data_IF_592734627209
#
_entry.id   IF_592734627209
#
_cell.length_a   1.000
_cell.length_b   1.000
_cell.length_c   1.000
_cell.angle_alpha   90.00
_cell.angle_beta   90.00
_cell.angle_gamma   90.00
#
_symmetry.space_group_name_H-M   'P 1'
#
loop_
_entity.id
_entity.type
_entity.pdbx_description
1 polymer ?
#
# COMPACT_ATOMS: atom_id res chain seq x y z
N UNK A 1 -15.15 10.47 -16.24
CA UNK A 1 -14.45 10.42 -16.23
C UNK A 1 -14.32 8.54 -17.18
N UNK A 2 -12.83 9.27 -18.06
CA UNK A 2 -13.22 8.13 -19.09
C UNK A 2 -12.23 6.87 -18.79
N UNK A 3 -13.43 5.79 -18.51
CA UNK A 3 -12.88 4.35 -18.07
C UNK A 3 -12.34 4.08 -19.55
N UNK A 4 -11.45 4.55 -20.67
CA UNK A 4 -10.85 3.93 -21.67
C UNK A 4 -9.62 3.60 -21.47
N UNK A 5 -9.24 2.23 -21.06
CA UNK A 5 -8.00 1.52 -21.79
C UNK A 5 -7.25 1.22 -20.18
N UNK A 6 -7.61 0.55 -19.22
CA UNK A 6 -6.98 0.11 -18.20
C UNK A 6 -6.11 -1.09 -18.93
N UNK A 7 -5.23 -1.76 -19.37
CA UNK A 7 -4.27 -2.63 -19.20
C UNK A 7 -5.71 -3.71 -18.57
N UNK A 8 -6.00 -4.91 -18.99
CA UNK A 8 -6.50 -5.82 -18.49
C UNK A 8 -5.29 -6.72 -17.62
N UNK A 9 -5.51 -6.88 -16.21
CA UNK A 9 -4.85 -6.82 -15.23
C UNK A 9 -4.58 -8.65 -15.12
N UNK A 10 -3.79 -9.27 -14.66
CA UNK A 10 -3.18 -10.24 -14.36
C UNK A 10 -2.95 -10.55 -12.95
N UNK A 11 -3.90 -10.74 -11.88
CA UNK A 11 -3.53 -10.36 -10.58
C UNK A 11 -3.21 -12.13 -10.23
N UNK A 12 -2.21 -12.25 -9.37
CA UNK A 12 -2.05 -13.26 -8.37
C UNK A 12 -2.71 -12.91 -6.48
N UNK A 13 -3.28 -14.36 -6.34
CA UNK A 13 -3.89 -14.26 -5.10
C UNK A 13 -3.32 -15.29 -4.39
N UNK A 14 -2.34 -15.25 -2.83
CA UNK A 14 -1.66 -15.61 -2.25
C UNK A 14 -2.50 -15.41 -0.77
N UNK A 15 -3.10 -17.13 0.01
CA UNK A 15 -3.82 -16.68 0.67
C UNK A 15 -4.21 -18.28 1.20
N UNK A 16 -3.51 -18.98 2.38
CA UNK A 16 -3.97 -20.40 2.65
C UNK A 16 -5.24 -20.79 3.40
N UNK A 17 -6.33 -19.45 3.70
CA UNK A 17 -7.62 -19.73 3.87
C UNK A 17 -8.40 -20.23 2.05
N UNK A 18 -8.39 -20.94 1.59
CA UNK A 18 -9.45 -21.99 0.50
C UNK A 18 -10.52 -20.83 0.18
N UNK A 19 -11.36 -20.90 1.23
CA UNK A 19 -12.48 -20.17 0.89
C UNK A 19 -12.87 -18.87 0.36
N UNK A 20 -11.71 -18.24 0.68
CA UNK A 20 -11.45 -16.62 0.72
C UNK A 20 -11.29 -16.12 -0.12
N UNK A 21 -9.88 -17.36 -0.57
CA UNK A 21 -9.53 -16.98 -1.87
C UNK A 21 -10.45 -17.39 -2.95
N UNK A 22 -11.31 -18.33 -3.04
CA UNK A 22 -12.26 -18.77 -4.14
C UNK A 22 -13.42 -17.89 -4.02
N UNK A 23 -13.87 -17.08 -2.82
CA UNK A 23 -14.74 -16.41 -2.99
C UNK A 23 -13.95 -14.73 -4.07
N UNK A 24 -12.62 -14.54 -3.48
CA UNK A 24 -11.74 -13.31 -4.10
C UNK A 24 -11.80 -13.42 -5.52
N UNK A 25 -11.76 -14.95 -5.62
CA UNK A 25 -11.32 -14.96 -7.18
C UNK A 25 -12.90 -15.37 -8.27
N UNK A 26 -13.58 -15.21 -7.49
CA UNK A 26 -14.98 -15.49 -7.95
C UNK A 26 -15.19 -13.41 -7.93
N UNK A 27 -15.12 -12.94 -7.36
CA UNK A 27 -15.58 -11.98 -7.33
C UNK A 27 -14.59 -10.74 -8.25
N UNK A 28 -13.63 -11.05 -8.38
CA UNK A 28 -12.55 -10.20 -9.00
C UNK A 28 -13.07 -11.11 -10.63
N UNK A 29 -13.17 -11.83 -10.95
CA UNK A 29 -13.11 -12.89 -12.21
C UNK A 29 -14.71 -11.97 -13.37
N UNK A 30 -15.49 -11.32 -12.04
CA UNK A 30 -16.74 -10.51 -13.15
C UNK A 30 -16.09 -9.02 -13.28
N UNK A 31 -15.08 -8.69 -12.93
CA UNK A 31 -14.49 -7.36 -13.24
C UNK A 31 -13.83 -7.37 -14.95
N UNK A 32 -14.47 -6.01 -15.34
CA UNK A 32 -14.13 -5.81 -16.88
C UNK A 32 -12.12 -5.33 -16.79
N UNK A 33 -11.97 -5.11 -16.00
CA UNK A 33 -10.34 -5.13 -16.24
C UNK A 33 -9.22 -6.26 -15.45
N UNK A 34 -9.99 -7.24 -15.33
CA UNK A 34 -9.10 -8.59 -14.76
C UNK A 34 -9.38 -9.49 -16.18
N UNK A 35 -7.60 -9.85 -16.71
CA UNK A 35 -7.64 -10.99 -17.81
C UNK A 35 -7.24 -12.40 -17.11
N UNK A 36 -6.69 -12.63 -15.97
CA UNK A 36 -6.80 -13.63 -15.35
C UNK A 36 -6.35 -13.82 -13.82
N UNK A 37 -6.16 -14.68 -13.56
CA UNK A 37 -6.46 -14.86 -11.76
C UNK A 37 -5.49 -16.41 -11.21
N UNK A 38 -4.10 -16.33 -11.26
CA UNK A 38 -3.38 -17.10 -10.51
C UNK A 38 -3.87 -16.82 -9.18
N UNK A 39 -3.26 -18.18 -8.38
CA UNK A 39 -3.62 -18.37 -6.99
C UNK A 39 -2.51 -19.38 -6.43
N UNK A 40 -1.88 -19.23 -5.25
CA UNK A 40 -1.12 -19.77 -4.83
C UNK A 40 -1.81 -20.11 -3.18
N UNK A 41 -1.58 -21.05 -2.86
CA UNK A 41 -2.18 -21.68 -0.87
C UNK A 41 -0.82 -21.24 -0.21
N UNK A 42 0.14 -20.80 -0.42
CA UNK A 42 1.28 -20.45 0.32
C UNK A 42 2.24 -19.59 -0.08
N UNK A 43 3.08 -18.73 0.79
CA UNK A 43 4.27 -17.93 0.16
C UNK A 43 5.27 -18.97 -0.23
N UNK A 44 5.70 -19.83 -0.44
CA UNK A 44 6.19 -20.19 -0.75
C UNK A 44 6.03 -21.13 -2.47
N UNK A 45 4.68 -21.89 -2.23
CA UNK A 45 3.91 -21.78 -3.53
C UNK A 45 3.95 -20.98 -4.70
N UNK A 46 3.65 -19.76 -4.32
CA UNK A 46 3.97 -18.22 -4.72
C UNK A 46 5.38 -17.77 -5.35
N UNK A 47 6.58 -18.41 -4.48
CA UNK A 47 7.67 -17.54 -4.66
C UNK A 47 8.33 -18.75 -5.78
N UNK A 48 7.45 -20.20 -5.76
CA UNK A 48 7.74 -21.17 -6.80
C UNK A 48 7.76 -20.66 -8.17
N UNK A 49 6.63 -20.57 -7.80
CA UNK A 49 5.65 -20.39 -9.66
C UNK A 49 5.77 -18.75 -9.83
N UNK A 50 6.07 -17.93 -9.16
CA UNK A 50 6.32 -16.77 -9.72
C UNK A 50 7.17 -16.26 -11.12
N UNK A 51 7.79 -16.67 -11.22
CA UNK A 51 9.23 -16.96 -12.45
C UNK A 51 8.52 -17.44 -13.73
N UNK A 52 7.31 -18.47 -13.37
CA UNK A 52 6.90 -19.01 -14.53
C UNK A 52 5.66 -18.08 -15.25
N UNK A 53 4.56 -17.28 -14.08
CA UNK A 53 3.67 -16.67 -14.33
C UNK A 53 3.70 -14.95 -14.52
N UNK A 54 3.14 -14.60 -15.64
CA UNK A 54 3.29 -12.99 -15.92
C UNK A 54 2.13 -12.40 -14.87
N UNK A 55 2.20 -12.33 -14.05
CA UNK A 55 1.80 -11.30 -13.26
C UNK A 55 1.86 -9.92 -13.17
N UNK A 56 0.75 -9.26 -13.01
CA UNK A 56 0.95 -7.44 -13.00
C UNK A 56 0.42 -7.30 -11.51
N UNK A 57 -0.28 -8.02 -10.37
CA UNK A 57 -0.33 -7.35 -9.50
C UNK A 57 -0.62 -8.82 -8.44
N UNK A 58 0.29 -8.60 -7.03
CA UNK A 58 -0.56 -9.75 -5.97
C UNK A 58 -1.11 -9.21 -4.72
N UNK A 59 -1.94 -9.92 -4.69
CA UNK A 59 -2.97 -9.93 -3.43
C UNK A 59 -2.14 -10.53 -2.32
N UNK A 60 -1.65 -10.30 -1.49
CA UNK A 60 -0.62 -10.91 -0.07
C UNK A 60 -1.43 -11.04 0.69
N UNK A 61 -1.59 -12.29 1.65
CA UNK A 61 -2.21 -12.75 2.75
C UNK A 61 -0.80 -12.12 3.51
N UNK A 62 -1.27 -12.06 4.47
CA UNK A 62 0.28 -11.79 5.67
C UNK A 62 0.66 -13.21 6.44
N UNK A 63 -0.66 -13.59 6.77
CA UNK A 63 -0.74 -15.10 8.03
C UNK A 63 -0.98 -15.99 7.13
N UNK A 64 0.57 -16.54 6.92
CA UNK A 64 0.71 -17.87 6.34
C UNK A 64 1.53 -18.89 6.71
N UNK A 65 1.21 -20.27 6.96
CA UNK A 65 2.32 -21.19 7.38
C UNK A 65 3.70 -21.24 6.50
N UNK A 66 4.72 -21.37 7.23
CA UNK A 66 5.94 -21.85 6.76
C UNK A 66 6.47 -20.49 6.29
N UNK A 67 6.07 -20.35 5.28
CA UNK A 67 6.46 -18.61 4.41
C UNK A 67 5.52 -17.81 4.77
N UNK A 68 5.42 -16.35 5.37
CA UNK A 68 4.65 -15.45 5.95
C UNK A 68 4.92 -14.86 4.77
N UNK A 69 3.47 -13.68 4.53
CA UNK A 69 3.67 -12.87 3.33
C UNK A 69 4.74 -11.39 3.57
N UNK A 70 4.84 -11.32 4.54
CA UNK A 70 6.57 -10.35 4.96
C UNK A 70 7.76 -10.99 3.71
N UNK A 71 7.50 -12.07 4.52
CA UNK A 71 8.94 -13.06 3.20
C UNK A 71 8.59 -13.19 2.21
N UNK A 72 7.67 -13.70 1.33
CA UNK A 72 7.27 -13.80 0.32
C UNK A 72 6.78 -12.52 -0.40
N UNK A 73 6.78 -11.30 0.07
CA UNK A 73 6.89 -10.21 -0.39
C UNK A 73 8.29 -9.55 -0.63
N UNK A 74 9.32 -9.58 0.26
CA UNK A 74 10.41 -9.66 0.33
C UNK A 74 11.29 -10.69 -0.62
N UNK A 75 10.97 -11.74 -0.90
CA UNK A 75 11.58 -12.49 -2.11
C UNK A 75 10.92 -12.11 -3.78
N UNK A 76 9.61 -11.74 -3.23
CA UNK A 76 9.27 -11.86 -4.96
C UNK A 76 9.70 -9.96 -5.10
N UNK A 77 9.75 -9.04 -4.18
CA UNK A 77 10.48 -8.08 -4.87
C UNK A 77 11.88 -8.02 -5.02
N UNK A 78 12.60 -9.07 -4.56
CA UNK A 78 14.06 -9.24 -5.24
C UNK A 78 14.12 -10.17 -6.40
N UNK A 79 12.90 -10.57 -6.67
CA UNK A 79 13.20 -11.46 -8.18
C UNK A 79 12.64 -10.05 -9.31
N UNK A 80 11.25 -9.45 -8.75
CA UNK A 80 11.10 -9.08 -9.67
C UNK A 80 10.42 -7.50 -8.91
N UNK A 81 11.61 -6.48 -8.77
CA UNK A 81 11.85 -5.21 -8.12
C UNK A 81 9.98 -4.13 -8.40
N UNK A 82 9.93 -4.43 -9.72
CA UNK A 82 7.96 -3.40 -10.13
C UNK A 82 7.10 -3.94 -10.11
N UNK A 83 7.05 -5.62 -9.34
CA UNK A 83 6.05 -5.83 -8.95
C UNK A 83 5.00 -5.32 -7.60
N UNK A 84 3.77 -5.05 -8.29
CA UNK A 84 2.55 -4.33 -7.45
C UNK A 84 2.52 -5.44 -6.55
N UNK A 85 2.44 -5.26 -5.22
CA UNK A 85 1.97 -5.86 -4.22
C UNK A 85 0.83 -5.32 -3.52
N UNK A 86 -0.64 -5.62 -3.20
CA UNK A 86 -1.29 -5.00 -1.80
C UNK A 86 -1.77 -6.42 -1.17
N UNK A 87 -1.35 -5.71 0.69
CA UNK A 87 -1.48 -6.67 1.38
C UNK A 87 -3.03 -7.31 1.65
N UNK A 88 -3.55 -8.05 2.20
CA UNK A 88 -4.79 -8.21 2.98
C UNK A 88 -4.61 -9.01 4.03
N UNK A 89 -5.23 -8.36 5.17
CA UNK A 89 -5.16 -8.76 6.42
C UNK A 89 -6.39 -8.84 7.54
N UNK A 90 -6.21 -9.54 8.15
CA UNK A 90 -7.56 -9.69 8.75
C UNK A 90 -7.54 -8.52 9.97
N UNK A 91 -5.91 -7.85 10.24
CA UNK A 91 -5.68 -7.95 11.07
C UNK A 91 -4.91 -6.07 10.99
N UNK A 92 -5.54 -5.20 11.38
CA UNK A 92 -4.42 -4.02 11.70
C UNK A 92 -3.02 -3.99 12.33
N UNK A 93 -2.60 -5.18 12.64
CA UNK A 93 -1.59 -5.07 13.62
C UNK A 93 0.05 -4.24 13.08
N UNK A 94 0.30 -3.08 13.78
CA UNK A 94 0.87 -2.22 13.75
C UNK A 94 2.15 -2.50 13.39
N UNK A 95 3.02 -4.17 13.94
CA UNK A 95 3.90 -4.58 13.72
C UNK A 95 4.27 -5.03 12.07
N UNK A 96 2.84 -5.44 11.71
CA UNK A 96 2.93 -6.09 10.15
C UNK A 96 2.96 -4.89 9.03
N UNK A 97 2.57 -3.61 9.76
CA UNK A 97 2.32 -3.01 9.03
C UNK A 97 3.67 -2.16 8.69
N UNK A 98 4.09 -1.84 9.35
CA UNK A 98 5.85 -1.19 9.35
C UNK A 98 6.73 -2.49 8.67
N UNK A 99 6.68 -3.46 8.89
CA UNK A 99 7.65 -4.50 7.89
C UNK A 99 6.96 -4.45 6.33
N UNK A 100 5.70 -4.13 6.22
CA UNK A 100 5.38 -4.61 4.60
C UNK A 100 5.32 -2.84 4.03
N UNK A 101 5.38 -1.98 4.59
CA UNK A 101 6.07 -1.13 4.22
C UNK A 101 7.10 -0.53 3.87
N UNK A 102 8.00 -1.06 4.57
CA UNK A 102 9.69 -0.87 4.69
C UNK A 102 10.01 -2.21 3.66
N UNK A 103 9.09 -3.14 3.34
CA UNK A 103 9.38 -4.07 2.31
C UNK A 103 9.40 -3.56 0.65
N UNK A 104 7.90 -2.27 0.29
CA UNK A 104 7.81 -1.06 -0.40
C UNK A 104 6.44 -1.96 -0.98
N UNK A 105 5.66 -2.55 -0.09
CA UNK A 105 4.59 -2.51 -0.95
C UNK A 105 3.44 -1.46 -1.40
N UNK A 106 2.36 -1.68 -2.12
CA UNK A 106 1.43 -0.40 -2.72
C UNK A 106 0.21 -0.18 -2.02
N UNK A 107 -0.22 -1.52 -1.40
CA UNK A 107 -1.31 -1.49 -0.67
C UNK A 107 -1.63 -1.99 0.36
N UNK A 108 -2.32 -1.72 1.20
CA UNK A 108 -2.84 -2.55 2.62
C UNK A 108 -4.44 -2.34 2.81
N UNK A 109 -4.85 -3.35 2.29
CA UNK A 109 -6.94 -3.59 2.96
C UNK A 109 -6.82 -4.94 3.86
N UNK A 110 -8.03 -4.55 4.74
CA UNK A 110 -8.40 -5.22 5.87
C UNK A 110 -9.12 -6.01 5.44
N UNK A 111 -8.90 -7.56 5.33
CA UNK A 111 -9.83 -8.39 4.60
C UNK A 111 -11.42 -8.34 5.08
N UNK A 112 -11.72 -7.15 6.14
CA UNK A 112 -13.27 -7.61 6.77
C UNK A 112 -14.14 -6.10 5.80
N UNK A 113 -13.18 -5.24 5.11
CA UNK A 113 -13.65 -3.85 4.51
C UNK A 113 -14.56 -3.60 3.20
N UNK A 114 -14.47 -5.43 3.16
CA UNK A 114 -15.50 -5.64 1.70
C UNK A 114 -14.57 -5.16 0.07
N UNK A 115 -15.37 -6.26 -0.55
CA UNK A 115 -14.98 -6.09 -2.12
C UNK A 115 -14.37 -5.09 -2.80
N UNK A 116 -14.94 -4.09 -2.42
CA UNK A 116 -15.14 -2.88 -2.94
C UNK A 116 -13.79 -1.92 -2.59
N UNK A 117 -13.69 -2.18 -1.20
CA UNK A 117 -11.93 -1.71 -1.30
C UNK A 117 -10.80 -2.21 -1.90
N UNK A 118 -11.16 -3.56 -1.81
CA UNK A 118 -10.59 -4.70 -2.68
C UNK A 118 -9.82 -3.95 -4.23
N UNK A 119 -10.90 -3.23 -5.14
CA UNK A 119 -11.25 -3.04 -6.18
C UNK A 119 -10.70 -1.84 -5.97
N UNK A 120 -10.66 -0.75 -5.38
CA UNK A 120 -10.55 0.58 -5.25
C UNK A 120 -9.00 0.36 -4.89
N UNK A 121 -8.43 -0.36 -4.24
CA UNK A 121 -7.15 -0.70 -4.18
C UNK A 121 -6.48 -1.13 -5.35
N UNK A 122 -6.52 -1.83 -5.96
CA UNK A 122 -6.36 -3.09 -7.50
C UNK A 122 -6.34 -1.50 -8.17
N UNK A 123 -7.42 -0.98 -8.63
CA UNK A 123 -7.54 0.52 -9.58
C UNK A 123 -6.44 1.03 -9.49
N UNK A 124 -6.22 2.11 -8.10
CA UNK A 124 -5.44 2.69 -7.49
C UNK A 124 -3.78 2.55 -7.72
N UNK A 125 -3.60 1.34 -7.36
CA UNK A 125 -2.30 0.35 -7.37
C UNK A 125 -2.12 0.28 -9.19
N UNK A 126 -2.79 -0.52 -9.74
CA UNK A 126 -2.73 -0.62 -11.31
C UNK A 126 -2.38 0.87 -11.91
N UNK A 127 -2.91 2.21 -11.29
CA UNK A 127 -2.73 3.32 -12.42
C UNK A 127 -1.32 3.69 -11.40
N UNK A 128 -0.75 3.52 -10.38
CA UNK A 128 0.90 3.80 -9.83
C UNK A 128 0.34 4.85 -8.45
N UNK A 129 -0.31 4.39 -8.35
CA UNK A 129 -0.69 5.09 -6.69
C UNK A 129 -0.77 4.09 -6.05
N UNK A 130 -0.54 4.63 -4.31
CA UNK A 130 -0.69 3.61 -3.41
C UNK A 130 -2.16 3.35 -2.64
N UNK A 131 -2.32 2.28 -1.90
CA UNK A 131 -3.86 2.63 -1.35
C UNK A 131 -3.26 1.96 -0.15
N UNK A 132 -4.03 3.02 0.95
CA UNK A 132 -4.23 2.38 2.02
C UNK A 132 -5.40 2.84 3.18
N UNK A 133 -6.00 1.83 3.43
CA UNK A 133 -7.69 1.80 4.23
C UNK A 133 -7.25 3.34 5.15
N UNK A 134 -8.70 3.80 5.46
CA UNK A 134 -8.54 5.00 6.38
C UNK A 134 -8.61 4.18 7.77
N UNK A 135 -9.42 3.01 7.77
CA UNK A 135 -9.78 1.89 8.78
C UNK A 135 -8.08 1.15 9.29
N UNK A 136 -7.39 1.14 8.81
CA UNK A 136 -6.36 1.07 8.83
C UNK A 136 -5.31 1.89 9.08
N UNK A 137 -5.47 3.41 8.51
CA UNK A 137 -4.49 4.28 9.29
C UNK A 137 -5.01 4.57 10.88
N UNK A 138 -6.37 4.84 11.01
CA UNK A 138 -6.75 5.17 12.55
C UNK A 138 -6.46 3.72 13.10
N UNK A 139 -6.57 2.63 12.97
CA UNK A 139 -6.44 1.67 14.19
C UNK A 139 -4.60 2.32 14.49
N UNK A 140 -4.18 1.99 13.71
CA UNK A 140 -2.58 2.51 13.93
C UNK A 140 -2.44 3.74 14.84
N UNK A 141 -2.53 4.91 14.56
CA UNK A 141 -2.96 6.13 15.03
C UNK A 141 -3.46 5.29 16.54
N UNK A 142 -4.51 4.93 16.85
CA UNK A 142 -5.16 4.45 18.13
C UNK A 142 -4.58 3.22 18.96
N UNK A 143 -3.27 2.78 18.16
CA UNK A 143 -2.57 1.83 18.80
C UNK A 143 -1.12 2.52 19.13
N UNK A 144 -0.80 3.68 18.48
CA UNK A 144 0.22 4.67 19.13
C UNK A 144 0.01 5.36 20.18
N UNK A 145 -1.04 5.71 20.59
CA UNK A 145 -1.59 6.65 21.38
C UNK A 145 -1.65 5.68 22.57
N UNK A 146 -1.39 4.38 22.65
CA UNK A 146 -1.47 3.27 24.04
C UNK A 146 0.09 3.13 24.00
N UNK A 147 1.21 2.85 23.19
CA UNK A 147 2.01 2.33 23.66
C UNK A 147 3.65 3.16 22.98
N UNK A 148 3.88 3.52 23.90
CA UNK A 148 5.61 4.19 24.48
C UNK A 148 6.57 4.22 23.24
N UNK A 149 7.57 4.88 22.99
CA UNK A 149 8.69 5.49 22.90
C UNK A 149 9.50 4.57 21.95
N UNK A 150 9.42 5.30 20.74
CA UNK A 150 10.85 5.26 19.82
C UNK A 150 10.95 6.76 19.19
N UNK A 151 11.93 7.34 19.73
CA UNK A 151 12.05 8.90 19.20
C UNK A 151 13.12 8.17 18.33
N UNK A 152 13.19 8.83 16.80
CA UNK A 152 14.37 9.19 16.36
C UNK A 152 15.09 10.42 16.02
N UNK A 153 15.95 10.01 16.51
CA UNK A 153 17.58 11.78 16.99
C UNK A 153 16.90 12.24 15.25
N UNK A 154 17.06 13.48 15.49
CA UNK A 154 16.69 14.72 14.16
C UNK A 154 18.50 14.58 13.66
N UNK A 155 18.29 14.67 12.47
CA UNK A 155 19.57 14.19 11.81
C UNK A 155 19.62 16.03 10.65
N UNK A 156 20.24 16.56 11.11
CA UNK A 156 21.02 18.23 10.21
C UNK A 156 20.00 19.26 9.92
N UNK A 157 20.19 20.56 9.32
CA UNK A 157 19.39 21.42 9.78
C UNK A 157 18.75 22.06 8.33
N UNK A 158 19.53 20.87 6.89
CA UNK A 158 19.11 20.66 5.64
C UNK A 158 17.71 20.27 5.18
N UNK A 159 17.30 19.55 5.94
CA UNK A 159 16.23 18.96 5.59
C UNK A 159 14.59 19.34 6.58
N UNK A 160 15.03 20.57 6.98
CA UNK A 160 13.65 21.49 7.29
C UNK A 160 12.63 21.14 5.83
N UNK A 161 10.91 20.40 7.13
CA UNK A 161 9.81 20.06 5.50
C UNK A 161 9.27 21.32 5.87
N UNK A 162 9.08 22.40 4.50
CA UNK A 162 8.49 23.55 4.26
C UNK A 162 6.54 23.67 4.48
N UNK A 163 6.19 24.76 5.03
CA UNK A 163 4.52 24.65 5.55
C UNK A 163 4.16 24.24 4.32
N UNK A 164 4.13 24.17 2.79
CA UNK A 164 3.33 23.86 1.83
C UNK A 164 3.53 22.09 1.54
N UNK A 165 4.82 21.83 1.84
CA UNK A 165 4.99 20.16 1.93
C UNK A 165 4.36 19.85 3.47
N UNK A 166 4.10 20.81 4.19
CA UNK A 166 3.25 19.81 5.53
C UNK A 166 1.63 20.13 4.94
N UNK A 167 1.07 21.07 4.58
CA UNK A 167 -0.08 21.05 3.60
C UNK A 167 -0.17 19.99 3.14
N UNK A 168 0.72 19.42 1.99
CA UNK A 168 0.63 18.49 1.17
C UNK A 168 0.30 17.36 1.94
N UNK A 169 1.40 17.38 3.10
CA UNK A 169 1.44 15.65 3.60
C UNK A 169 0.68 15.36 4.56
N UNK A 170 -0.25 16.24 5.29
CA UNK A 170 -1.84 16.97 5.91
C UNK A 170 -2.87 15.77 4.88
N UNK A 171 -3.05 16.01 3.82
CA UNK A 171 -3.60 15.80 2.27
C UNK A 171 -3.50 14.38 2.46
N UNK A 172 -2.41 13.67 2.22
CA UNK A 172 -1.54 12.67 1.86
C UNK A 172 -2.10 11.41 2.99
N UNK A 173 -2.01 11.95 4.29
CA UNK A 173 -2.67 11.28 5.42
C UNK A 173 -3.95 10.93 5.84
N UNK A 174 -4.47 12.19 5.01
CA UNK A 174 -5.60 11.69 4.84
C UNK A 174 -6.95 10.85 3.85
N UNK A 175 -5.42 10.32 3.25
CA UNK A 175 -6.06 9.49 1.85
C UNK A 175 -5.79 9.79 0.36
N UNK A 176 -5.82 11.02 0.54
CA UNK A 176 -6.65 12.03 -0.66
C UNK A 176 -5.55 11.69 -2.13
N UNK A 177 -5.80 11.72 -3.54
CA UNK A 177 -5.28 11.65 -4.58
C UNK A 177 -4.54 12.73 -4.70
N UNK A 178 -3.54 12.73 -5.42
CA UNK A 178 -2.84 13.84 -6.20
C UNK A 178 -3.46 14.94 -6.81
N UNK A 179 -4.68 14.12 -7.89
CA UNK A 179 -5.57 14.87 -8.28
C UNK A 179 -7.06 16.04 -7.22
N UNK A 180 -7.19 15.32 -6.14
CA UNK A 180 -8.16 16.04 -4.84
C UNK A 180 -7.06 16.46 -4.36
N UNK A 181 -5.88 16.48 -3.92
CA UNK A 181 -4.84 17.64 -3.45
C UNK A 181 -4.54 18.48 -4.04
N UNK A 182 -4.30 18.59 -5.48
CA UNK A 182 -4.24 19.56 -6.34
C UNK A 182 -5.53 20.23 -6.60
N UNK A 183 -7.01 19.97 -6.74
CA UNK A 183 -8.10 20.77 -6.25
C UNK A 183 -8.49 21.73 -5.37
N UNK A 184 -8.06 20.68 -4.27
CA UNK A 184 -8.21 21.39 -3.01
C UNK A 184 -6.96 22.73 -2.56
N UNK A 185 -6.38 22.31 -2.98
CA UNK A 185 -5.03 23.66 -2.77
C UNK A 185 -4.92 24.41 -3.40
N UNK A 186 -5.56 24.11 -4.74
CA UNK A 186 -5.81 25.25 -6.07
C UNK A 186 -4.33 25.36 -6.86
N UNK A 187 -3.16 23.74 -7.04
CA UNK A 187 -2.16 23.66 -7.29
C UNK A 187 -2.25 22.94 -8.90
N UNK A 188 -1.43 22.41 -9.41
CA UNK A 188 -1.47 21.59 -10.66
C UNK A 188 -1.52 20.24 -9.71
N UNK A 189 -1.55 19.02 -10.50
CA UNK A 189 -1.28 17.55 -9.78
C UNK A 189 0.75 17.71 -10.06
N UNK A 190 1.11 18.03 -10.97
CA UNK A 190 2.26 17.87 -11.08
C UNK A 190 3.42 18.83 -10.37
N UNK A 191 2.42 19.74 -9.45
CA UNK A 191 2.94 20.92 -8.21
C UNK A 191 3.10 19.59 -7.49
N UNK A 192 1.95 19.02 -7.13
CA UNK A 192 1.67 17.96 -6.15
C UNK A 192 2.48 16.97 -6.10
N UNK A 193 3.00 16.12 -7.22
CA UNK A 193 4.04 15.16 -7.37
C UNK A 193 5.24 15.45 -6.94
N UNK A 194 5.63 17.05 -7.45
CA UNK A 194 7.12 17.50 -6.94
C UNK A 194 7.13 17.29 -5.51
N UNK A 195 6.11 18.06 -4.58
CA UNK A 195 5.87 18.01 -3.82
C UNK A 195 6.08 16.71 -2.51
N UNK A 196 5.66 16.10 -3.10
CA UNK A 196 5.72 14.95 -2.51
C UNK A 196 6.99 13.89 -3.05
N UNK A 197 7.72 14.47 -3.99
CA UNK A 197 8.67 13.60 -4.03
C UNK A 197 9.86 14.10 -3.35
N UNK A 198 10.03 15.86 -3.07
CA UNK A 198 10.67 16.27 -1.85
C UNK A 198 10.96 16.00 -0.84
N UNK A 199 9.01 15.77 -0.30
CA UNK A 199 9.04 15.01 1.16
C UNK A 199 9.61 13.92 1.03
N UNK A 200 9.48 12.80 0.08
CA UNK A 200 10.37 11.64 0.06
C UNK A 200 11.97 11.65 0.40
N UNK A 201 12.35 12.35 -0.29
CA UNK A 201 13.78 12.94 -0.62
C UNK A 201 14.13 13.48 0.75
N UNK A 202 13.52 14.38 1.33
CA UNK A 202 13.71 14.91 2.58
C UNK A 202 13.44 14.06 4.10
N UNK A 203 12.85 13.49 4.09
CA UNK A 203 12.17 12.12 5.27
C UNK A 203 13.00 10.86 5.05
N UNK A 204 13.53 10.73 3.41
CA UNK A 204 14.65 8.87 3.35
C UNK A 204 13.29 8.36 3.46
N UNK A 205 11.91 8.62 3.14
CA UNK A 205 11.23 7.89 2.69
C UNK A 205 10.97 6.52 1.36
N UNK A 206 10.67 5.55 1.69
CA UNK A 206 11.32 5.06 0.01
C UNK A 206 9.46 5.07 -0.63
N UNK A 207 8.55 5.54 -0.08
CA UNK A 207 7.31 5.85 -0.41
C UNK A 207 6.38 6.34 -0.13
N UNK A 208 5.00 6.66 -0.70
CA UNK A 208 3.67 6.87 0.54
C UNK A 208 3.55 6.82 1.84
N UNK A 209 3.50 5.47 1.70
CA UNK A 209 3.38 4.70 3.31
C UNK A 209 4.30 4.85 4.21
N UNK A 210 5.57 4.84 4.26
CA UNK A 210 6.33 5.39 4.88
C UNK A 210 6.41 6.58 5.37
N UNK A 211 5.94 7.79 4.48
CA UNK A 211 6.02 8.89 4.67
C UNK A 211 5.05 9.04 5.35
N UNK A 212 3.70 8.90 4.92
CA UNK A 212 2.21 8.87 6.09
C UNK A 212 2.65 7.92 7.51
N UNK A 213 3.46 7.25 7.37
CA UNK A 213 4.07 6.68 9.34
C UNK A 213 5.08 7.56 9.55
N UNK A 214 6.23 8.36 8.69
CA UNK A 214 6.95 9.11 9.17
C UNK A 214 6.30 10.71 10.13
N UNK A 215 5.46 11.25 9.17
CA UNK A 215 4.35 12.01 9.48
C UNK A 215 3.59 11.29 11.32
N UNK A 216 3.06 10.88 11.43
CA UNK A 216 2.69 10.24 12.36
C UNK A 216 3.56 9.78 13.61
N UNK A 217 4.68 8.90 13.48
CA UNK A 217 5.65 8.87 14.11
C UNK A 217 6.14 10.20 14.81
N UNK A 218 6.73 11.04 13.78
CA UNK A 218 7.27 12.43 14.31
C UNK A 218 6.41 13.55 14.86
N UNK A 219 4.59 13.37 15.25
CA UNK A 219 3.59 14.16 15.36
C UNK A 219 3.92 15.29 14.81
N UNK A 220 4.43 15.22 13.20
CA UNK A 220 4.05 16.18 12.12
C UNK A 220 2.04 16.77 12.09
N UNK A 221 1.52 15.58 12.29
CA UNK A 221 0.18 15.52 11.85
C UNK A 221 -0.56 15.57 12.90
N UNK A 222 -1.65 16.75 13.41
CA UNK A 222 -2.78 15.97 14.33
C UNK A 222 -4.12 15.58 13.30
N UNK A 223 -4.64 14.15 13.44
CA UNK A 223 -5.70 14.07 12.89
C UNK A 223 -6.89 13.68 13.92
#
# INVERSE_FOLDING_TARGET
MDTKNLKKLRIYIVDDHKLFREGLKLLLSTQDFVHHIYEASSGRDFIENLSFVDCDLVLMDIEMPEMNGIEATEQALRIRPDLKVIVLSMYGDEQYYYKMVDVGVKGFVLKNSGIEKVIAAIRAVAAGENYFSEELLVNILNNMRDGGQHKPEPESPDNEISERELEILYHVCLGLSNQEIADKLFISKRTVDKHRANLLSKTGCRNTAALVMYAIKNKMINI
#
